data_IF_855620433927
#
_entry.id   IF_855620433927
#
_cell.length_a   1.000
_cell.length_b   1.000
_cell.length_c   1.000
_cell.angle_alpha   90.00
_cell.angle_beta   90.00
_cell.angle_gamma   90.00
#
_symmetry.space_group_name_H-M   'P 1'
#
loop_
_entity.id
_entity.type
_entity.pdbx_description
1 polymer ?
#
# COMPACT_ATOMS: atom_id res chain seq x y z
N UNK A 1 -14.76 20.21 5.28
CA UNK A 1 -15.61 18.85 4.82
C UNK A 1 -14.12 18.07 4.19
N UNK A 2 -14.02 17.35 4.94
CA UNK A 2 -12.41 16.62 4.74
C UNK A 2 -13.13 15.33 3.49
N UNK A 3 -12.31 15.21 2.19
CA UNK A 3 -13.24 14.30 1.31
C UNK A 3 -12.39 12.94 1.98
N UNK A 4 -12.68 12.09 2.49
CA UNK A 4 -11.87 11.19 2.38
C UNK A 4 -12.52 9.50 1.68
N UNK A 5 -11.89 8.96 0.82
CA UNK A 5 -12.37 8.34 0.10
C UNK A 5 -11.68 6.56 0.07
N UNK A 6 -12.61 5.83 0.59
CA UNK A 6 -12.19 4.75 0.87
C UNK A 6 -12.79 3.51 -0.40
N UNK A 7 -11.68 3.26 -0.46
CA UNK A 7 -11.94 1.76 -1.94
C UNK A 7 -11.48 0.76 -1.22
N UNK A 8 -12.69 -0.50 -1.11
CA UNK A 8 -11.93 -1.89 -0.98
C UNK A 8 -11.78 -3.16 -2.36
N UNK A 9 -10.70 -3.37 -2.25
CA UNK A 9 -10.51 -4.07 -3.65
C UNK A 9 -11.05 -5.50 -3.64
N UNK A 10 -11.67 -5.73 -4.78
CA UNK A 10 -11.78 -7.25 -4.88
C UNK A 10 -10.65 -8.05 -5.23
N UNK A 11 -10.42 -9.37 -5.22
CA UNK A 11 -9.09 -10.48 -4.70
C UNK A 11 -8.61 -10.29 -5.88
N UNK A 12 -9.29 -10.12 -7.08
CA UNK A 12 -8.84 -9.84 -8.69
C UNK A 12 -7.95 -8.63 -8.91
N UNK A 13 -8.57 -7.83 -8.21
CA UNK A 13 -7.74 -6.17 -7.95
C UNK A 13 -6.92 -6.03 -7.06
N UNK A 14 -6.43 -7.03 -6.37
CA UNK A 14 -5.37 -7.08 -5.25
C UNK A 14 -3.85 -6.67 -5.98
N UNK A 15 -3.03 -5.74 -5.52
CA UNK A 15 -1.74 -5.67 -5.79
C UNK A 15 -0.40 -5.59 -4.80
N UNK A 16 0.49 -5.92 -5.02
CA UNK A 16 1.60 -5.91 -4.36
C UNK A 16 2.24 -4.71 -4.13
N UNK A 17 2.64 -3.75 -3.30
CA UNK A 17 4.04 -3.30 -2.93
C UNK A 17 4.76 -3.69 -2.34
N UNK A 18 6.02 -2.83 -2.24
CA UNK A 18 7.33 -3.31 -1.45
C UNK A 18 7.71 -1.68 -0.98
N UNK A 19 7.67 -1.83 0.68
CA UNK A 19 7.78 -0.63 1.27
C UNK A 19 9.38 -0.53 1.60
N UNK A 20 9.99 0.59 0.81
CA UNK A 20 11.30 0.56 0.23
C UNK A 20 11.79 0.47 2.08
N UNK A 21 11.67 0.58 3.40
CA UNK A 21 12.03 0.92 4.85
C UNK A 21 11.19 -0.30 5.29
N UNK A 22 12.04 -1.36 5.43
CA UNK A 22 11.83 -2.16 5.84
C UNK A 22 11.58 -4.02 5.52
N UNK A 23 11.75 -4.11 3.92
CA UNK A 23 12.49 -5.39 3.45
C UNK A 23 10.97 -6.11 3.41
N UNK A 24 9.88 -5.27 3.38
CA UNK A 24 8.29 -5.61 3.59
C UNK A 24 7.14 -5.54 2.23
N UNK A 25 7.15 -6.66 1.53
CA UNK A 25 6.10 -6.84 0.68
C UNK A 25 4.39 -6.49 1.55
N UNK A 26 3.55 -5.50 1.00
CA UNK A 26 2.24 -5.63 1.05
C UNK A 26 0.98 -6.05 0.41
N UNK A 27 0.32 -6.81 0.60
CA UNK A 27 -0.82 -7.26 -0.30
C UNK A 27 -1.58 -6.00 0.16
N UNK A 28 -1.74 -5.37 -1.04
CA UNK A 28 -3.11 -4.02 -1.03
C UNK A 28 -4.64 -4.67 -1.47
N UNK A 29 -5.33 -4.54 -0.15
CA UNK A 29 -6.53 -4.66 -0.63
C UNK A 29 -7.71 -3.29 0.31
N UNK A 30 -7.28 -2.08 0.15
CA UNK A 30 -7.67 -1.09 0.73
C UNK A 30 -7.18 -0.05 0.21
N UNK A 31 -8.08 1.34 -0.50
CA UNK A 31 -7.27 2.25 -1.30
C UNK A 31 -7.84 3.13 0.08
N UNK A 32 -6.99 3.97 0.51
CA UNK A 32 -7.55 5.69 1.01
C UNK A 32 -7.08 6.80 -0.08
N UNK A 33 -7.77 7.70 0.30
CA UNK A 33 -7.80 8.52 -0.12
C UNK A 33 -8.32 9.96 0.61
N UNK A 34 -7.11 10.92 1.13
CA UNK A 34 -7.84 11.62 1.96
C UNK A 34 -7.31 13.17 1.58
N UNK A 35 -8.42 13.53 1.01
CA UNK A 35 -8.75 15.19 0.17
C UNK A 35 -8.03 16.34 0.68
N UNK A 36 -7.80 15.88 2.25
CA UNK A 36 -7.59 17.39 3.15
C UNK A 36 -6.24 17.13 2.84
N UNK A 37 -5.66 16.12 3.05
CA UNK A 37 -4.10 16.07 3.64
C UNK A 37 -3.55 15.68 1.77
N UNK A 38 -4.18 15.54 0.86
CA UNK A 38 -3.32 15.38 -0.46
C UNK A 38 -2.22 14.77 -0.25
N UNK A 39 -3.36 13.15 0.46
CA UNK A 39 -2.40 11.64 0.14
C UNK A 39 -3.03 10.50 0.17
N UNK A 40 -2.23 10.03 -0.56
CA UNK A 40 -3.07 8.45 -0.85
C UNK A 40 -2.44 7.42 0.00
N UNK A 41 -3.25 6.50 0.33
CA UNK A 41 -2.63 5.72 1.42
C UNK A 41 -3.24 4.05 0.99
N UNK A 42 -2.09 3.36 0.86
CA UNK A 42 -2.50 1.99 0.69
C UNK A 42 -2.80 0.97 1.94
N UNK A 43 -3.45 0.27 1.96
CA UNK A 43 -3.65 -0.24 3.65
C UNK A 43 -3.81 -2.35 2.96
N UNK A 44 -2.91 -3.09 3.62
CA UNK A 44 -2.91 -4.27 3.51
C UNK A 44 -2.22 -5.56 4.27
N UNK A 45 -2.46 -6.37 4.23
CA UNK A 45 -1.54 -7.78 4.86
C UNK A 45 0.31 -7.50 4.25
N UNK A 46 0.65 -7.65 5.60
CA UNK A 46 2.30 -7.36 4.98
C UNK A 46 2.83 -8.96 5.43
N UNK A 47 4.42 -9.08 4.95
CA UNK A 47 4.77 -10.06 4.62
C UNK A 47 6.17 -9.83 4.51
N UNK A 48 6.80 -10.44 5.56
CA UNK A 48 8.53 -9.79 5.64
C UNK A 48 9.27 -11.03 4.81
N UNK A 49 10.10 -10.08 4.16
CA UNK A 49 10.79 -10.89 2.44
C UNK A 49 11.91 -11.53 3.39
N UNK A 50 12.44 -12.49 3.85
CA UNK A 50 13.56 -13.24 3.99
C UNK A 50 14.42 -13.38 2.94
N UNK A 51 15.39 -12.62 2.64
CA UNK A 51 16.07 -12.54 0.98
C UNK A 51 17.45 -13.78 1.22
N UNK A 52 17.37 -14.02 2.30
CA UNK A 52 18.73 -14.95 2.02
C UNK A 52 17.78 -16.51 2.07
N UNK A 53 16.81 -16.72 2.20
CA UNK A 53 15.64 -18.17 1.79
C UNK A 53 15.03 -17.58 0.85
N UNK A 54 15.06 -16.51 0.47
CA UNK A 54 14.29 -16.63 -0.38
C UNK A 54 12.95 -16.91 0.07
N UNK A 55 12.06 -16.78 1.08
CA UNK A 55 10.77 -16.56 1.30
C UNK A 55 10.02 -15.65 2.07
N UNK A 56 8.95 -15.84 1.76
CA UNK A 56 7.98 -14.89 2.40
C UNK A 56 7.26 -15.24 3.64
N UNK A 57 7.49 -14.74 4.60
CA UNK A 57 6.61 -14.98 6.08
C UNK A 57 5.38 -13.92 6.42
N UNK A 58 4.30 -14.87 6.39
CA UNK A 58 3.28 -13.78 6.69
C UNK A 58 3.45 -13.08 7.84
N UNK A 59 3.19 -11.88 8.22
CA UNK A 59 2.71 -10.71 9.46
C UNK A 59 1.49 -11.16 9.63
N UNK A 60 1.05 -11.45 11.28
CA UNK A 60 -0.38 -11.25 11.76
C UNK A 60 -0.92 -9.42 11.74
N UNK A 61 0.16 -8.48 10.95
CA UNK A 61 -0.25 -7.28 11.55
C UNK A 61 -0.65 -7.00 9.81
N UNK A 62 -1.78 -5.64 9.96
CA UNK A 62 -2.20 -4.52 8.98
C UNK A 62 -1.52 -3.82 8.81
N UNK A 63 -0.96 -3.05 7.39
CA UNK A 63 0.55 -1.94 7.22
C UNK A 63 -0.58 -1.12 6.80
N UNK A 64 -0.52 0.23 7.15
CA UNK A 64 -0.96 1.10 6.12
C UNK A 64 0.30 2.00 5.63
N UNK A 65 0.76 2.26 4.56
CA UNK A 65 1.79 3.23 3.67
C UNK A 65 0.98 3.90 3.31
N UNK A 66 1.45 5.48 3.52
CA UNK A 66 0.80 6.75 2.80
C UNK A 66 1.94 7.09 2.30
N UNK A 67 1.34 7.93 0.82
CA UNK A 67 2.30 8.60 0.06
C UNK A 67 1.65 9.85 -0.31
N UNK A 68 2.06 11.05 -0.42
CA UNK A 68 2.39 12.65 -0.44
C UNK A 68 1.75 12.58 -1.88
N UNK A 69 0.88 13.28 -2.17
CA UNK A 69 0.13 13.20 -3.84
C UNK A 69 1.09 14.20 -4.27
N UNK A 70 1.67 15.34 -3.63
CA UNK A 70 3.20 16.88 -4.34
C UNK A 70 4.22 15.71 -5.04
N UNK A 71 4.65 14.43 -4.75
CA UNK A 71 6.09 13.86 -5.60
C UNK A 71 5.05 12.73 -6.42
N UNK A 72 3.91 12.58 -7.44
CA UNK A 72 3.19 11.77 -7.99
C UNK A 72 3.03 12.40 -9.54
N UNK A 73 4.40 12.19 -10.16
CA UNK A 73 4.17 12.15 -11.42
C UNK A 73 3.30 11.56 -12.50
N UNK A 74 2.41 12.12 -13.22
CA UNK A 74 1.86 11.58 -13.84
C UNK A 74 2.23 11.58 -15.30
N UNK A 75 3.03 10.05 -15.80
CA UNK A 75 3.22 10.37 -17.31
C UNK A 75 2.45 9.76 -18.28
N UNK A 76 1.53 10.30 -19.34
CA UNK A 76 0.88 9.77 -20.12
C UNK A 76 1.63 8.88 -21.46
N UNK A 77 1.42 7.92 -21.29
CA UNK A 77 2.21 6.73 -22.38
C UNK A 77 1.03 6.60 -23.73
#
# INVERSE_FOLDING_TARGET
MHNEIKIKLTPEQRFLIEVAKGEMLVMVDEILYFGGAEQIGFSGKAFNIDYEDMTLKESTERVHVGFEMNEISVHEV
#
